data_IF_137676857628
#
_entry.id   IF_137676857628
#
_cell.length_a   1.000
_cell.length_b   1.000
_cell.length_c   1.000
_cell.angle_alpha   90.00
_cell.angle_beta   90.00
_cell.angle_gamma   90.00
#
_symmetry.space_group_name_H-M   'P 1'
#
loop_
_entity.id
_entity.type
_entity.pdbx_description
1 polymer ?
#
# COMPACT_ATOMS: atom_id res chain seq x y z
N UNK A 1 0.95 -3.76 -7.88
CA UNK A 1 1.50 -4.67 -7.47
C UNK A 1 2.43 -5.04 -8.55
N UNK A 2 1.35 -6.03 -9.58
CA UNK A 2 1.55 -6.77 -10.58
C UNK A 2 2.90 -6.37 -11.29
N UNK A 3 2.58 -5.20 -11.96
CA UNK A 3 3.02 -3.99 -13.32
C UNK A 3 4.49 -3.74 -12.47
N UNK A 4 4.75 -3.36 -11.16
CA UNK A 4 5.91 -3.38 -10.73
C UNK A 4 6.69 -4.82 -10.57
N UNK A 5 6.66 -5.71 -10.80
CA UNK A 5 7.02 -7.26 -10.58
C UNK A 5 7.50 -7.31 -12.26
N UNK A 6 6.26 -7.11 -13.00
CA UNK A 6 6.19 -7.80 -14.20
C UNK A 6 7.35 -6.98 -15.49
N UNK A 7 7.53 -5.45 -15.17
CA UNK A 7 8.42 -4.43 -16.07
C UNK A 7 9.82 -4.60 -15.72
N UNK A 8 10.26 -5.63 -14.45
CA UNK A 8 11.84 -5.56 -14.19
C UNK A 8 12.07 -4.49 -13.72
N UNK A 9 11.71 -3.46 -13.79
CA UNK A 9 12.46 -2.35 -13.17
C UNK A 9 11.93 -2.29 -11.85
N UNK A 10 13.78 -2.75 -11.92
CA UNK A 10 14.53 -2.19 -10.30
C UNK A 10 14.21 -1.13 -9.91
N UNK A 11 14.49 0.34 -10.66
CA UNK A 11 13.74 1.40 -10.26
C UNK A 11 12.46 1.67 -9.96
N UNK A 12 12.03 1.29 -10.10
CA UNK A 12 10.07 1.18 -9.56
C UNK A 12 10.22 0.84 -7.77
N UNK A 13 10.83 -0.82 -7.42
CA UNK A 13 11.02 -0.89 -5.91
C UNK A 13 12.07 0.31 -5.46
N UNK A 14 13.19 0.33 -5.62
CA UNK A 14 14.17 1.81 -5.22
C UNK A 14 13.16 3.17 -5.12
N UNK A 15 12.52 3.16 -5.70
CA UNK A 15 11.72 4.44 -5.80
C UNK A 15 10.31 4.08 -4.50
N UNK A 16 9.75 3.20 -4.62
CA UNK A 16 8.57 2.92 -3.08
C UNK A 16 9.22 2.57 -1.67
N UNK A 17 10.28 1.73 -2.32
CA UNK A 17 11.37 1.95 -1.17
C UNK A 17 11.77 3.68 0.07
N UNK A 18 12.50 4.07 -0.98
CA UNK A 18 12.66 5.62 -0.71
C UNK A 18 11.51 5.88 -0.19
N UNK A 19 10.19 6.05 -0.95
CA UNK A 19 8.99 6.78 -0.10
C UNK A 19 8.56 6.25 1.32
N UNK A 20 9.03 4.67 1.24
CA UNK A 20 8.89 4.24 2.71
C UNK A 20 9.63 4.50 3.92
N UNK A 21 10.74 5.26 3.31
CA UNK A 21 11.41 5.74 4.47
C UNK A 21 11.61 6.95 4.75
N UNK A 22 10.83 7.64 3.89
CA UNK A 22 10.54 8.99 4.47
C UNK A 22 9.60 9.41 5.14
N UNK A 23 9.11 10.28 6.17
CA UNK A 23 8.10 10.63 6.62
C UNK A 23 7.01 10.71 5.68
N UNK A 24 5.50 10.64 6.72
CA UNK A 24 4.15 10.89 5.70
C UNK A 24 4.11 12.20 5.36
N UNK A 25 3.76 12.39 4.01
CA UNK A 25 3.68 13.71 3.60
C UNK A 25 5.11 14.38 2.90
N UNK A 26 5.69 13.61 2.85
CA UNK A 26 7.24 13.87 1.67
C UNK A 26 7.20 13.85 0.59
N UNK A 27 6.96 15.23 -0.24
CA UNK A 27 6.95 15.45 -1.79
C UNK A 27 7.56 14.51 -1.94
N UNK A 28 7.34 13.29 -3.11
CA UNK A 28 7.91 12.89 -4.29
C UNK A 28 7.86 13.27 -5.40
N UNK A 29 9.09 12.78 -6.43
CA UNK A 29 9.06 12.82 -8.13
C UNK A 29 8.20 12.18 -8.15
N UNK A 30 7.21 11.98 -8.15
CA UNK A 30 6.15 11.17 -8.72
C UNK A 30 6.28 10.87 -10.72
N UNK A 31 7.09 11.70 -11.00
CA UNK A 31 7.01 11.17 -12.51
C UNK A 31 7.97 10.50 -12.94
N UNK A 32 8.79 9.85 -11.95
CA UNK A 32 9.54 8.57 -11.92
C UNK A 32 9.09 7.70 -11.89
N UNK A 33 7.93 7.44 -11.45
CA UNK A 33 6.64 6.12 -11.81
C UNK A 33 5.59 6.47 -12.53
N UNK A 34 5.05 7.63 -12.71
CA UNK A 34 3.95 7.57 -13.55
C UNK A 34 3.81 8.45 -14.62
N UNK A 35 5.02 8.68 -15.35
CA UNK A 35 5.34 9.23 -16.30
C UNK A 35 4.69 8.87 -17.77
N UNK A 36 4.04 7.92 -17.75
CA UNK A 36 3.24 7.17 -18.70
C UNK A 36 2.41 6.55 -18.52
N UNK A 37 1.32 6.97 -17.26
CA UNK A 37 0.52 6.42 -16.57
C UNK A 37 -0.53 8.06 -16.20
N UNK A 38 -2.08 7.31 -16.79
CA UNK A 38 -3.15 8.35 -16.27
C UNK A 38 -4.03 7.62 -15.25
N UNK A 39 -3.43 6.67 -14.34
CA UNK A 39 -4.40 6.27 -13.19
C UNK A 39 -3.49 5.04 -12.79
N UNK A 40 -3.53 4.92 -11.38
CA UNK A 40 -2.97 4.32 -10.94
C UNK A 40 -4.04 3.75 -9.61
N UNK A 41 -3.74 1.59 -9.58
CA UNK A 41 -4.30 1.15 -8.63
C UNK A 41 -3.63 0.40 -7.42
N UNK A 42 -3.80 0.00 -6.83
CA UNK A 42 -3.90 -1.11 -5.67
C UNK A 42 -2.06 -0.37 -5.07
N UNK A 43 -1.62 -1.15 -4.07
CA UNK A 43 -0.51 -0.99 -3.41
C UNK A 43 1.04 -1.05 -4.60
N UNK A 44 1.90 -0.41 -4.13
CA UNK A 44 2.12 0.33 -3.03
C UNK A 44 1.41 1.42 -2.99
N UNK A 45 0.89 2.22 -4.49
CA UNK A 45 0.11 3.61 -4.79
C UNK A 45 -0.77 3.91 -3.59
N UNK A 46 -1.56 3.24 -3.07
CA UNK A 46 -2.60 3.16 -2.59
C UNK A 46 -2.25 3.81 -1.22
N UNK A 47 -0.81 3.30 -0.56
CA UNK A 47 -0.66 3.84 0.16
C UNK A 47 -0.20 5.56 1.27
N UNK A 48 -0.42 5.59 -0.49
CA UNK A 48 0.78 7.45 -0.62
C UNK A 48 -0.85 8.31 -1.20
N UNK A 49 -2.12 7.97 -1.58
CA UNK A 49 -3.14 9.07 -1.84
C UNK A 49 -3.17 10.07 -1.67
N UNK A 50 -2.78 10.50 -0.23
CA UNK A 50 -2.74 12.08 0.22
C UNK A 50 -1.54 12.92 -0.66
N UNK A 51 -0.75 12.21 -0.43
CA UNK A 51 0.81 12.72 -0.92
C UNK A 51 0.63 12.83 -2.63
N UNK A 52 -0.44 11.77 -3.41
CA UNK A 52 -0.86 11.96 -4.36
C UNK A 52 -1.53 13.20 -5.01
N UNK A 53 -2.60 13.46 -3.92
CA UNK A 53 -3.56 14.41 -4.14
C UNK A 53 -2.77 15.38 -4.26
N UNK A 54 -2.09 15.61 -3.24
CA UNK A 54 -1.16 17.11 -3.34
C UNK A 54 -0.41 17.61 -4.54
N UNK A 55 -0.18 15.93 -5.19
CA UNK A 55 0.63 16.20 -6.40
C UNK A 55 -0.20 16.48 -7.68
N UNK A 56 -0.82 16.03 -7.77
CA UNK A 56 -2.23 15.92 -8.64
C UNK A 56 -3.53 16.67 -7.95
N UNK A 57 -3.90 17.78 -8.20
CA UNK A 57 -4.85 18.11 -7.75
C UNK A 57 -6.34 18.26 -7.92
N UNK A 58 -6.29 17.74 -9.25
CA UNK A 58 -7.24 17.31 -10.42
C UNK A 58 -8.11 16.04 -10.58
N UNK A 59 -6.96 15.14 -10.05
CA UNK A 59 -7.08 13.77 -9.83
C UNK A 59 -8.46 13.21 -9.28
N UNK A 60 -9.06 12.15 -9.70
CA UNK A 60 -10.39 11.43 -9.08
C UNK A 60 -9.71 10.27 -7.92
N UNK A 61 -10.81 10.09 -7.28
CA UNK A 61 -9.96 9.03 -6.28
C UNK A 61 -11.42 7.70 -6.53
N UNK A 62 -10.87 6.98 -6.79
CA UNK A 62 -11.88 5.69 -6.85
C UNK A 62 -11.86 4.80 -5.23
N UNK A 63 -12.66 4.93 -4.12
CA UNK A 63 -12.49 4.18 -2.98
C UNK A 63 -13.40 3.11 -3.04
N UNK A 64 -12.82 1.60 -3.31
CA UNK A 64 -13.20 0.82 -3.48
C UNK A 64 -13.12 0.03 -2.11
N UNK A 65 -14.70 -0.45 -1.86
CA UNK A 65 -15.16 -1.42 -0.47
C UNK A 65 -15.78 -2.89 -0.39
N UNK A 66 -15.06 -3.43 0.31
CA UNK A 66 -15.41 -4.94 0.45
C UNK A 66 -16.94 -5.17 0.01
N UNK A 67 -17.77 -5.43 -0.78
CA UNK A 67 -19.72 -5.60 -0.68
C UNK A 67 -19.92 -5.89 0.65
N UNK A 68 -19.37 -7.34 1.17
CA UNK A 68 -19.97 -7.79 2.66
C UNK A 68 -19.19 -7.31 4.04
N UNK A 69 -18.39 -5.93 3.74
CA UNK A 69 -18.03 -5.54 4.82
C UNK A 69 -16.58 -5.95 5.48
N UNK A 70 -16.23 -4.86 6.24
CA UNK A 70 -14.95 -4.89 7.05
C UNK A 70 -14.62 -6.30 7.24
N UNK A 71 -15.72 -6.97 8.13
CA UNK A 71 -15.01 -8.37 8.21
C UNK A 71 -14.65 -9.45 7.53
N UNK A 72 -15.38 -10.00 6.35
CA UNK A 72 -15.13 -9.88 4.89
C UNK A 72 -14.51 -9.64 4.20
N UNK A 73 -13.72 -8.20 4.65
CA UNK A 73 -12.18 -7.41 4.13
C UNK A 73 -11.19 -8.15 5.06
N UNK A 74 -11.38 -8.61 6.04
CA UNK A 74 -10.24 -8.98 6.96
C UNK A 74 -10.09 -10.50 6.56
N UNK A 75 -11.05 -11.41 6.09
CA UNK A 75 -10.73 -12.79 6.06
C UNK A 75 -10.38 -13.02 4.82
N UNK A 76 -10.55 -12.21 3.73
CA UNK A 76 -10.49 -12.40 2.47
C UNK A 76 -8.57 -11.74 2.72
N UNK A 77 -8.39 -10.97 3.43
CA UNK A 77 -6.91 -10.52 3.14
C UNK A 77 -6.03 -11.15 3.75
N UNK A 78 -6.67 -11.86 4.89
CA UNK A 78 -5.86 -13.07 5.99
C UNK A 78 -5.31 -14.12 5.32
N UNK A 79 -6.51 -14.55 4.03
CA UNK A 79 -6.51 -15.68 3.26
C UNK A 79 -5.99 -15.92 2.18
N UNK A 80 -5.29 -14.44 2.07
CA UNK A 80 -4.79 -14.01 0.73
C UNK A 80 -3.33 -13.65 0.43
N UNK A 81 -3.52 -12.64 1.06
CA UNK A 81 -2.46 -11.44 0.36
C UNK A 81 -1.37 -11.92 2.30
N UNK A 82 -2.14 -11.96 3.05
CA UNK A 82 -1.21 -11.51 4.41
C UNK A 82 -0.63 -13.32 4.67
N UNK A 83 -1.56 -14.42 4.56
CA UNK A 83 -0.45 -15.43 4.36
C UNK A 83 0.53 -15.78 4.46
N UNK A 84 0.99 -15.28 2.81
CA UNK A 84 2.23 -15.59 2.60
C UNK A 84 3.03 -14.80 3.55
N UNK A 85 3.19 -13.64 3.82
CA UNK A 85 3.65 -13.05 5.20
C UNK A 85 4.06 -14.08 6.39
N UNK A 86 3.37 -14.61 6.80
CA UNK A 86 3.08 -15.73 7.80
C UNK A 86 4.37 -16.76 7.60
N UNK A 87 3.77 -17.57 6.49
CA UNK A 87 4.48 -18.76 6.39
C UNK A 87 5.92 -19.04 6.48
N UNK A 88 6.26 -19.74 7.31
CA UNK A 88 7.58 -19.92 8.30
C UNK A 88 8.61 -20.16 7.38
N UNK A 89 8.53 -20.80 5.82
CA UNK A 89 9.47 -20.69 4.58
C UNK A 89 10.03 -19.24 3.98
N UNK A 90 9.13 -18.42 4.32
CA UNK A 90 9.24 -17.40 3.80
C UNK A 90 10.25 -16.15 4.42
N UNK A 91 9.60 -16.76 6.34
CA UNK A 91 10.61 -16.05 7.34
C UNK A 91 11.75 -16.36 7.68
N UNK A 92 12.13 -17.99 7.24
CA UNK A 92 13.67 -18.95 7.25
C UNK A 92 14.11 -17.97 5.94
N UNK A 93 13.52 -17.69 4.35
CA UNK A 93 14.20 -17.25 3.40
C UNK A 93 14.33 -15.95 3.60
N UNK A 94 13.98 -15.20 4.11
CA UNK A 94 13.75 -14.20 4.57
C UNK A 94 15.25 -13.96 5.62
N UNK A 95 15.78 -14.48 6.43
CA UNK A 95 16.67 -14.53 7.47
C UNK A 95 18.00 -14.78 7.08
N UNK A 96 17.97 -15.51 6.31
CA UNK A 96 19.37 -16.32 5.17
C UNK A 96 19.54 -15.17 4.27
N UNK A 97 19.06 -14.21 3.63
CA UNK A 97 19.34 -13.36 2.36
C UNK A 97 19.83 -12.27 3.08
N UNK A 98 21.22 -11.93 3.08
CA UNK A 98 21.95 -11.34 3.80
C UNK A 98 21.95 -9.90 3.34
N UNK A 99 21.15 -9.54 2.28
CA UNK A 99 20.44 -8.34 1.56
C UNK A 99 19.63 -8.59 1.74
N UNK A 100 18.28 -8.25 2.09
CA UNK A 100 16.81 -7.91 1.70
C UNK A 100 16.64 -7.10 0.39
N UNK A 101 16.13 -7.72 -0.54
CA UNK A 101 15.39 -7.04 -2.19
C UNK A 101 14.72 -5.85 -1.47
N UNK A 102 14.81 -4.55 -2.39
CA UNK A 102 14.23 -3.29 -2.15
C UNK A 102 12.97 -3.49 -1.92
N UNK A 103 12.14 -4.47 -3.03
CA UNK A 103 10.30 -4.84 -2.93
C UNK A 103 9.95 -5.19 -1.79
N UNK A 104 10.69 -6.23 -0.68
CA UNK A 104 10.45 -6.96 0.46
C UNK A 104 10.58 -6.05 1.42
N UNK A 105 11.33 -5.06 1.16
CA UNK A 105 11.67 -4.12 2.11
C UNK A 105 10.56 -3.31 2.25
N UNK A 106 10.39 -2.61 1.34
CA UNK A 106 9.09 -1.82 0.62
C UNK A 106 7.79 -2.22 1.00
N UNK A 107 7.31 -3.46 0.95
CA UNK A 107 6.16 -4.18 0.99
C UNK A 107 5.92 -4.44 2.82
N UNK A 108 7.18 -4.68 3.30
CA UNK A 108 7.23 -4.77 5.03
C UNK A 108 6.72 -3.14 5.50
N UNK A 109 7.33 -2.15 4.90
CA UNK A 109 7.58 -0.70 5.59
C UNK A 109 6.13 0.12 5.14
N UNK A 110 6.05 0.06 3.99
CA UNK A 110 5.12 0.78 3.74
C UNK A 110 3.59 0.14 3.71
N UNK A 111 3.36 -1.13 3.29
CA UNK A 111 1.82 -1.79 3.63
C UNK A 111 1.66 -2.37 4.89
N UNK A 112 2.77 -2.72 5.21
CA UNK A 112 2.31 -3.57 6.53
C UNK A 112 2.38 -2.76 7.42
N UNK A 113 3.31 -1.75 7.92
CA UNK A 113 3.78 -1.38 8.93
C UNK A 113 2.95 -0.14 9.09
N UNK A 114 3.27 1.13 7.38
CA UNK A 114 2.94 2.23 7.27
C UNK A 114 1.15 2.48 7.21
N UNK A 115 0.81 1.30 6.43
CA UNK A 115 -0.54 1.38 5.87
C UNK A 115 -1.66 1.03 7.07
N UNK A 116 -1.02 -0.55 7.30
CA UNK A 116 -1.76 -1.31 8.23
C UNK A 116 -1.68 -1.38 9.56
N UNK A 117 -0.46 -0.40 10.08
CA UNK A 117 -0.15 -0.14 10.97
C UNK A 117 0.00 -1.42 12.33
N UNK A 118 0.98 -2.35 11.19
CA UNK A 118 1.18 -3.91 12.04
C UNK A 118 -0.18 -4.27 12.53
N UNK A 119 -1.41 -3.69 12.15
CA UNK A 119 -2.61 -4.56 13.28
C UNK A 119 -3.41 -5.96 12.65
N UNK A 120 -2.54 -6.42 11.36
CA UNK A 120 -3.03 -7.71 10.76
C UNK A 120 -3.06 -8.86 11.63
N UNK A 121 -2.27 -8.74 12.69
CA UNK A 121 -2.33 -9.97 13.45
C UNK A 121 -4.19 -9.52 14.85
N UNK A 122 -4.42 -8.82 15.00
CA UNK A 122 -5.68 -8.56 16.02
C UNK A 122 -6.53 -8.46 14.69
N UNK A 123 -8.06 -9.12 14.29
CA UNK A 123 -8.76 -8.77 13.74
C UNK A 123 -9.74 -7.89 14.39
N UNK A 124 -9.87 -7.10 14.89
CA UNK A 124 -10.76 -6.07 15.57
C UNK A 124 -9.58 -5.33 15.38
N UNK A 125 -8.66 -4.61 16.00
CA UNK A 125 -8.02 -3.40 15.47
C UNK A 125 -7.65 -3.30 13.83
N UNK A 126 -7.37 -4.58 12.92
CA UNK A 126 -7.34 -4.53 11.55
C UNK A 126 -9.02 -4.24 11.05
N UNK A 127 -9.43 -4.57 11.40
CA UNK A 127 -11.24 -4.11 11.43
C UNK A 127 -11.61 -2.96 11.30
N UNK A 128 -11.06 -2.24 12.29
CA UNK A 128 -10.96 -0.88 12.79
C UNK A 128 -10.49 -0.05 11.88
N UNK A 129 -9.76 -0.27 11.75
CA UNK A 129 -8.23 0.59 10.87
C UNK A 129 -8.48 0.62 9.66
N UNK A 130 -9.70 -0.68 8.75
CA UNK A 130 -9.75 -0.21 7.76
C UNK A 130 -10.91 0.35 7.64
N UNK A 131 -12.01 0.59 8.66
CA UNK A 131 -13.21 1.50 8.86
C UNK A 131 -12.93 2.88 8.62
N UNK A 132 -11.81 2.94 9.22
CA UNK A 132 -11.04 4.36 9.84
C UNK A 132 -10.78 4.97 8.15
N UNK A 133 -10.23 4.04 7.38
CA UNK A 133 -9.36 4.66 6.30
C UNK A 133 -10.46 4.73 5.33
N UNK A 134 -11.56 4.35 5.45
CA UNK A 134 -13.23 4.60 4.48
C UNK A 134 -13.11 6.23 4.84
N UNK A 135 -13.72 6.14 6.25
CA UNK A 135 -14.20 7.57 6.91
C UNK A 135 -13.16 8.45 6.32
N UNK A 136 -11.91 8.40 6.69
CA UNK A 136 -10.60 9.38 6.04
C UNK A 136 -10.64 9.52 5.00
N UNK A 137 -10.98 8.83 3.78
CA UNK A 137 -11.05 8.96 2.84
C UNK A 137 -12.08 10.04 2.37
N UNK A 138 -13.20 9.50 2.91
CA UNK A 138 -14.26 10.19 2.55
C UNK A 138 -14.31 11.79 3.36
N UNK A 139 -14.04 11.53 4.10
CA UNK A 139 -13.91 12.81 4.73
C UNK A 139 -12.80 13.96 4.09
N UNK A 140 -11.67 13.23 3.75
CA UNK A 140 -10.59 14.11 3.12
C UNK A 140 -10.69 14.47 1.49
N UNK A 141 -11.41 13.55 0.88
CA UNK A 141 -11.38 13.74 -0.61
C UNK A 141 -12.58 14.45 -0.75
N UNK A 142 -12.82 15.74 -1.87
CA UNK A 142 -13.80 16.15 -2.23
C UNK A 142 -14.79 15.99 -2.83
N UNK A 143 -16.10 15.72 -2.73
CA UNK A 143 -17.20 15.11 -3.31
C UNK A 143 -17.09 15.01 -4.95
N UNK A 144 -16.72 16.21 -5.62
CA UNK A 144 -16.04 16.49 -6.72
C UNK A 144 -15.30 15.72 -7.18
N UNK A 145 -14.50 14.97 -6.88
CA UNK A 145 -12.98 14.02 -6.70
C UNK A 145 -13.40 12.76 -6.36
N UNK A 146 -14.28 12.30 -5.11
CA UNK A 146 -14.64 11.09 -4.65
C UNK A 146 -15.43 10.02 -5.88
#
# INVERSE_FOLDING_TARGET
MMEVMRSGNSKHAAFWLEVAEQPPGTPHDWQRVFENYSATIDFPSSCVWREQMVAYPDAKVLLTVHPRGAAAWYKSATETIYSVQVLWEFKVLRALLPRQPALIKMIEKLIWQRTLNGTMTDKQAAIAHYEQHIEDVKATVPASQL
#
